data_IF_399491810515
#
_entry.id   IF_399491810515
#
_cell.length_a   1.000
_cell.length_b   1.000
_cell.length_c   1.000
_cell.angle_alpha   90.00
_cell.angle_beta   90.00
_cell.angle_gamma   90.00
#
_symmetry.space_group_name_H-M   'P 1'
#
loop_
_entity.id
_entity.type
_entity.pdbx_description
1 polymer ?
#
# COMPACT_ATOMS: atom_id res chain seq x y z
N UNK A 1 -14.64 1.78 -9.05
CA UNK A 1 -13.32 1.28 -8.59
C UNK A 1 -13.14 2.19 -7.28
N UNK A 2 -12.25 1.65 -6.70
CA UNK A 2 -11.96 1.40 -5.02
C UNK A 2 -10.77 1.87 -4.99
N UNK A 3 -10.38 2.66 -3.62
CA UNK A 3 -9.30 3.40 -3.03
C UNK A 3 -8.78 1.81 -1.56
N UNK A 4 -7.63 1.28 -1.68
CA UNK A 4 -7.24 0.59 -0.99
C UNK A 4 -6.04 1.04 0.12
N UNK A 5 -6.07 0.56 1.26
CA UNK A 5 -5.06 1.44 2.30
C UNK A 5 -3.99 -0.07 2.74
N UNK A 6 -3.22 -0.04 2.65
CA UNK A 6 -2.40 -1.78 2.82
C UNK A 6 -1.49 -1.04 4.58
N UNK A 7 -1.77 -1.84 5.48
CA UNK A 7 -1.33 -1.29 6.93
C UNK A 7 -0.19 -2.12 7.14
N UNK A 8 0.96 -1.91 7.01
CA UNK A 8 2.24 -2.04 7.42
C UNK A 8 4.06 -1.58 6.84
N UNK A 9 4.84 -2.01 7.02
CA UNK A 9 6.06 -1.62 6.28
C UNK A 9 6.89 -2.80 5.96
N UNK A 10 6.41 -4.18 6.14
CA UNK A 10 7.17 -5.16 5.59
C UNK A 10 7.32 -5.08 3.87
N UNK A 11 7.80 -6.54 3.62
CA UNK A 11 7.93 -7.14 2.36
C UNK A 11 6.59 -7.49 2.06
N UNK A 12 5.37 -8.35 2.98
CA UNK A 12 4.23 -8.59 2.76
C UNK A 12 3.82 -7.11 1.74
N UNK A 13 3.47 -6.57 2.96
CA UNK A 13 2.55 -5.43 2.18
C UNK A 13 2.93 -4.99 1.31
N UNK A 14 4.41 -4.72 0.68
CA UNK A 14 4.70 -4.50 -0.50
C UNK A 14 4.50 -5.70 -1.26
N UNK A 15 4.67 -6.53 -1.10
CA UNK A 15 3.48 -7.68 -2.62
C UNK A 15 2.32 -8.05 -2.72
N UNK A 16 1.76 -7.34 -1.50
CA UNK A 16 0.24 -7.17 -1.69
C UNK A 16 -0.49 -6.25 -2.32
N UNK A 17 0.40 -4.63 -2.38
CA UNK A 17 0.11 -3.92 -2.38
C UNK A 17 0.65 -3.78 -4.05
N UNK A 18 1.88 -3.91 -4.42
CA UNK A 18 1.64 -4.30 -6.03
C UNK A 18 1.07 -5.39 -6.17
N UNK A 19 0.45 -6.25 -6.04
CA UNK A 19 -0.38 -7.51 -6.79
C UNK A 19 -2.07 -6.55 -6.91
N UNK A 20 -1.96 -5.52 -6.02
CA UNK A 20 -3.52 -4.89 -5.52
C UNK A 20 -3.97 -4.16 -7.02
N UNK A 21 -2.24 -3.25 -6.84
CA UNK A 21 -2.70 -2.12 -8.29
C UNK A 21 -2.86 -2.72 -9.72
N UNK A 22 -2.28 -4.05 -9.68
CA UNK A 22 -2.85 -4.49 -11.08
C UNK A 22 -4.39 -4.94 -11.57
N UNK A 23 -4.95 -4.39 -10.46
CA UNK A 23 -6.27 -5.15 -10.65
C UNK A 23 -7.44 -3.44 -11.47
N UNK A 24 -8.32 -3.55 -12.45
CA UNK A 24 -9.04 -2.71 -13.43
C UNK A 24 -10.42 -2.47 -12.08
N UNK A 25 -10.23 -3.00 -11.03
CA UNK A 25 -11.44 -2.42 -10.51
C UNK A 25 -10.60 -1.37 -8.71
N UNK A 26 -9.31 -0.92 -8.86
CA UNK A 26 -8.48 -0.73 -8.19
C UNK A 26 -7.91 0.46 -8.60
N UNK A 27 -8.44 1.80 -7.96
CA UNK A 27 -8.21 2.99 -8.43
C UNK A 27 -6.69 3.52 -7.73
N UNK A 28 -6.66 3.91 -6.58
CA UNK A 28 -5.07 3.53 -5.90
C UNK A 28 -4.63 2.80 -4.94
N UNK A 29 -3.80 2.34 -4.43
CA UNK A 29 -3.39 1.52 -3.55
C UNK A 29 -2.36 2.42 -2.17
N UNK A 30 -3.06 2.77 -1.19
CA UNK A 30 -2.06 3.12 -0.04
C UNK A 30 -1.32 2.36 0.80
N UNK A 31 -0.37 2.93 1.38
CA UNK A 31 0.21 2.56 2.16
C UNK A 31 0.46 2.91 3.34
N UNK A 32 0.84 2.53 4.76
CA UNK A 32 0.99 3.15 6.09
C UNK A 32 1.38 2.47 6.87
N UNK A 33 2.62 2.62 7.11
CA UNK A 33 3.55 3.38 6.86
C UNK A 33 4.02 3.62 5.95
N UNK A 34 4.13 2.33 4.90
CA UNK A 34 5.03 1.67 3.75
C UNK A 34 6.63 1.29 4.50
N UNK A 35 7.00 1.14 3.35
CA UNK A 35 9.13 1.57 2.99
C UNK A 35 9.17 1.80 1.89
N UNK A 36 10.47 1.93 1.28
CA UNK A 36 11.24 2.58 0.53
C UNK A 36 10.80 1.35 -1.08
N UNK A 37 10.22 0.70 -0.97
CA UNK A 37 9.64 0.07 -2.22
C UNK A 37 8.43 0.25 -2.49
N UNK A 38 7.37 0.69 -1.47
CA UNK A 38 6.07 0.70 -1.60
C UNK A 38 5.30 2.33 -2.05
N UNK A 39 4.78 2.70 -3.02
CA UNK A 39 4.37 3.95 -3.19
C UNK A 39 3.17 4.45 -2.70
N UNK A 40 2.75 5.39 -2.27
CA UNK A 40 1.55 6.14 -1.66
C UNK A 40 1.64 6.18 -0.56
N UNK A 41 2.85 5.82 0.06
CA UNK A 41 3.06 6.28 1.77
C UNK A 41 2.42 7.24 2.30
N UNK A 42 1.46 6.80 3.19
CA UNK A 42 1.03 7.71 4.34
C UNK A 42 1.75 7.88 5.56
N UNK A 43 2.53 8.80 5.57
CA UNK A 43 3.15 9.06 6.93
C UNK A 43 1.67 8.89 8.12
N UNK A 44 2.36 7.19 9.46
CA UNK A 44 1.46 7.30 10.60
C UNK A 44 2.34 7.52 11.25
N UNK A 45 2.27 7.60 12.84
CA UNK A 45 3.16 7.38 13.70
C UNK A 45 2.75 5.94 14.07
N UNK A 46 4.11 5.37 14.20
CA UNK A 46 4.06 3.80 14.59
C UNK A 46 5.10 3.33 16.00
N UNK A 47 4.67 4.43 16.86
CA UNK A 47 5.59 4.40 18.16
C UNK A 47 4.33 3.89 19.28
#
# INVERSE_FOLDING_TARGET
MVNILVVGSGGREHALSWKLSQSNHVETVYTAPGNGGTENNVAIDVD
#
